data_IF_944768887846
#
_entry.id   IF_944768887846
#
_cell.length_a   1.000
_cell.length_b   1.000
_cell.length_c   1.000
_cell.angle_alpha   90.00
_cell.angle_beta   90.00
_cell.angle_gamma   90.00
#
_symmetry.space_group_name_H-M   'P 1'
#
loop_
_entity.id
_entity.type
_entity.pdbx_description
1 polymer ?
#
# COMPACT_ATOMS: atom_id res chain seq x y z
N UNK A 1 -9.83 -8.39 1.98
CA UNK A 1 -8.63 -7.70 2.32
C UNK A 1 -8.67 -6.36 3.37
N UNK A 2 -8.17 -6.11 4.26
CA UNK A 2 -7.65 -5.24 5.29
C UNK A 2 -6.46 -4.33 5.09
N UNK A 3 -6.82 -3.08 4.67
CA UNK A 3 -5.23 -2.24 4.63
C UNK A 3 -5.21 -1.36 5.85
N UNK A 4 -4.04 -1.29 6.64
CA UNK A 4 -3.59 -0.01 7.84
C UNK A 4 -3.40 0.94 6.57
N UNK A 5 -3.95 2.04 6.81
CA UNK A 5 -3.31 3.23 6.51
C UNK A 5 -2.31 4.24 7.00
N UNK A 6 -1.54 4.51 6.22
CA UNK A 6 0.11 5.43 6.74
C UNK A 6 0.11 6.20 6.12
N UNK A 7 1.26 7.06 6.10
CA UNK A 7 1.59 8.09 4.96
C UNK A 7 1.75 7.48 3.64
N UNK A 8 2.13 6.42 3.81
CA UNK A 8 2.14 5.96 1.91
C UNK A 8 1.03 5.16 1.48
N UNK A 9 1.01 6.09 0.30
CA UNK A 9 -0.40 5.08 -0.40
C UNK A 9 -0.06 3.73 -1.05
N UNK A 10 0.62 3.88 -1.65
CA UNK A 10 1.17 3.11 -2.82
C UNK A 10 1.41 1.53 -2.43
N UNK A 11 2.22 1.13 -1.13
CA UNK A 11 2.10 0.12 -0.66
C UNK A 11 0.92 -0.39 0.43
N UNK A 12 0.06 0.15 0.06
CA UNK A 12 -1.57 -0.53 0.38
C UNK A 12 -2.18 -0.78 -1.04
N UNK A 13 -1.97 0.42 -2.06
CA UNK A 13 -2.47 0.29 -3.77
C UNK A 13 -2.03 -1.10 -4.24
N UNK A 14 -0.43 -1.22 -4.10
CA UNK A 14 -0.24 -2.02 -5.13
C UNK A 14 -0.61 -3.75 -4.85
N UNK A 15 -0.68 -4.24 -3.70
CA UNK A 15 -1.31 -5.86 -3.45
C UNK A 15 -2.54 -5.74 -3.53
N UNK A 16 -3.83 -4.42 -3.27
CA UNK A 16 -5.18 -4.45 -3.57
C UNK A 16 -5.38 -4.96 -4.82
N UNK A 17 -4.57 -4.04 -5.82
CA UNK A 17 -4.59 -4.22 -6.99
C UNK A 17 -4.13 -5.39 -8.06
N UNK A 18 -2.91 -6.50 -7.57
CA UNK A 18 -2.44 -7.43 -7.76
C UNK A 18 -3.08 -8.36 -7.60
N UNK A 19 -3.88 -8.59 -5.72
CA UNK A 19 -4.54 -9.46 -5.03
C UNK A 19 -6.05 -9.27 -5.73
N UNK A 20 -6.16 -8.61 -6.09
CA UNK A 20 -7.62 -8.19 -6.71
C UNK A 20 -9.09 -8.18 -5.48
N UNK A 21 -9.08 -8.19 -4.38
CA UNK A 21 -9.94 -8.47 -3.28
C UNK A 21 -11.46 -7.84 -3.55
N UNK A 22 -12.54 -8.33 -3.43
CA UNK A 22 -13.77 -8.16 -3.82
C UNK A 22 -14.06 -6.64 -2.80
N UNK A 23 -13.95 -6.76 -1.83
CA UNK A 23 -13.48 -5.72 -1.06
C UNK A 23 -12.32 -5.27 -0.19
N UNK A 24 -12.04 -4.13 -0.37
CA UNK A 24 -10.66 -3.19 0.67
C UNK A 24 -11.48 -2.59 2.10
N UNK A 25 -11.06 -2.72 2.99
CA UNK A 25 -11.27 -1.89 4.20
C UNK A 25 -10.02 -1.13 4.60
N UNK A 26 -10.30 -0.24 4.73
CA UNK A 26 -9.03 1.28 5.26
C UNK A 26 -9.50 1.23 6.67
N UNK A 27 -8.35 0.99 7.49
CA UNK A 27 -8.31 1.22 8.53
C UNK A 27 -7.07 2.30 8.68
N UNK A 28 -7.95 3.83 9.19
CA UNK A 28 -7.02 4.44 9.71
C UNK A 28 -7.39 5.61 10.77
N UNK A 29 -6.35 6.30 11.18
CA UNK A 29 -6.46 7.45 12.39
C UNK A 29 -7.14 7.89 11.49
N UNK A 30 -7.02 9.19 12.65
CA UNK A 30 -8.29 10.44 12.26
C UNK A 30 -7.11 11.40 10.99
N UNK A 31 -5.88 11.33 11.54
CA UNK A 31 -4.68 11.90 10.70
C UNK A 31 -4.78 11.89 9.53
N UNK A 32 -4.63 10.62 9.10
CA UNK A 32 -4.18 9.70 7.77
C UNK A 32 -5.87 9.14 7.49
N UNK A 33 -6.87 9.76 7.73
CA UNK A 33 -8.12 9.51 6.76
C UNK A 33 -7.83 10.14 5.25
N UNK A 34 -7.77 11.33 5.27
CA UNK A 34 -7.41 11.56 3.88
C UNK A 34 -6.46 10.84 3.01
N UNK A 35 -5.16 10.30 3.84
CA UNK A 35 -5.09 9.55 3.15
C UNK A 35 -5.92 7.86 2.72
N UNK A 36 -6.35 7.57 3.91
CA UNK A 36 -7.67 6.81 2.98
C UNK A 36 -8.96 6.95 1.74
N UNK A 37 -8.66 8.01 2.39
CA UNK A 37 -9.80 8.47 0.79
C UNK A 37 -9.02 8.51 -0.36
N UNK A 38 -7.19 8.79 -0.62
CA UNK A 38 -6.79 8.72 -1.63
C UNK A 38 -6.52 7.40 -2.50
N UNK A 39 -6.62 6.22 -1.37
CA UNK A 39 -7.04 5.42 -1.09
C UNK A 39 -7.42 4.58 -2.14
N UNK A 40 -8.45 4.88 -1.36
CA UNK A 40 -10.12 4.38 -1.55
C UNK A 40 -10.66 4.80 -3.28
N UNK A 41 -10.58 6.10 -3.45
CA UNK A 41 -11.16 6.50 -4.69
C UNK A 41 -10.35 6.15 -5.96
N UNK A 42 -8.62 5.89 -5.67
CA UNK A 42 -7.81 5.36 -6.62
C UNK A 42 -8.15 3.85 -7.06
N UNK A 43 -9.01 3.21 -5.91
CA UNK A 43 -8.98 2.28 -6.02
C UNK A 43 -10.43 1.39 -6.75
N UNK A 44 -11.39 2.42 -6.15
CA UNK A 44 -12.64 2.45 -6.70
C UNK A 44 -12.36 2.94 -8.67
N UNK A 45 -11.77 3.63 -8.88
CA UNK A 45 -11.72 3.86 -10.48
C UNK A 45 -10.95 2.65 -10.93
N UNK A 46 -10.35 1.79 -10.48
CA UNK A 46 -10.10 0.27 -10.98
C UNK A 46 -10.67 -0.74 -10.52
N UNK A 47 -12.36 -0.25 -10.31
CA UNK A 47 -13.36 -1.31 -9.82
C UNK A 47 -12.99 -1.92 -9.01
N UNK A 48 -12.13 -1.91 -7.42
CA UNK A 48 -12.24 -2.55 -6.46
C UNK A 48 -12.80 -1.32 -5.62
N UNK A 49 -14.25 -2.61 -4.92
CA UNK A 49 -14.94 -1.66 -3.72
C UNK A 49 -14.31 -1.39 -2.35
N UNK A 50 -14.66 -0.22 -1.91
CA UNK A 50 -13.51 0.04 -0.70
C UNK A 50 -14.31 0.39 0.16
N UNK A 51 -14.40 0.81 1.54
CA UNK A 51 -15.01 1.76 2.48
C UNK A 51 -13.59 1.67 3.62
N UNK A 52 -14.20 2.98 4.26
CA UNK A 52 -13.07 3.52 5.09
C UNK A 52 -13.88 3.53 6.12
N UNK A 53 -12.68 3.15 7.52
CA UNK A 53 -13.11 2.44 8.31
C UNK A 53 -11.70 3.69 10.00
N UNK A 54 -12.33 4.55 10.32
CA UNK A 54 -10.76 5.79 11.08
C UNK A 54 -11.49 4.99 12.75
N UNK A 55 -9.92 4.70 13.08
CA UNK A 55 -9.75 4.46 14.67
C UNK A 55 -9.72 6.08 15.55
N UNK A 56 -9.49 6.07 16.07
CA UNK A 56 -9.41 7.35 17.10
C UNK A 56 -8.14 7.41 17.73
N UNK A 57 -8.06 6.14 18.44
CA UNK A 57 -6.28 6.37 18.92
C UNK A 57 -5.85 5.52 18.27
N UNK A 58 -4.78 5.32 18.03
CA UNK A 58 -3.82 4.18 17.48
C UNK A 58 -2.94 3.76 18.64
N UNK A 59 -2.94 4.05 19.78
CA UNK A 59 -2.09 3.59 20.84
C UNK A 59 -3.08 2.50 21.71
N UNK A 60 -4.31 2.82 21.17
CA UNK A 60 -5.45 2.22 22.13
C UNK A 60 -5.20 0.76 21.98
N UNK A 61 -4.84 -0.81 21.81
CA UNK A 61 -4.61 -1.33 20.81
C UNK A 61 -5.56 -2.48 21.00
N UNK A 62 -5.93 -2.24 22.82
CA UNK A 62 -7.35 -3.26 23.02
C UNK A 62 -8.49 -2.77 21.91
N UNK A 63 -8.92 -1.55 21.64
CA UNK A 63 -10.00 -0.85 21.45
C UNK A 63 -9.97 -0.92 19.81
N UNK A 64 -9.24 -0.95 19.30
CA UNK A 64 -8.47 -1.49 17.93
C UNK A 64 -8.80 -3.05 17.35
N UNK A 65 -8.05 -4.17 18.61
CA UNK A 65 -8.09 -5.38 18.56
C UNK A 65 -9.81 -5.82 18.77
N UNK A 66 -10.45 -5.24 19.36
CA UNK A 66 -11.70 -5.37 19.64
C UNK A 66 -12.58 -5.25 18.19
N UNK A 67 -12.22 -3.97 17.41
CA UNK A 67 -12.83 -3.15 16.36
C UNK A 67 -12.11 -4.33 15.22
N UNK A 68 -11.40 -4.79 15.31
CA UNK A 68 -10.78 -5.65 13.86
C UNK A 68 -11.30 -7.06 13.91
N UNK A 69 -11.84 -7.85 15.24
CA UNK A 69 -12.08 -8.67 15.88
C UNK A 69 -13.68 -8.59 15.52
N UNK A 70 -14.52 -7.46 15.68
CA UNK A 70 -15.72 -7.30 15.08
C UNK A 70 -15.99 -7.24 13.72
N UNK A 71 -14.68 -7.11 13.27
CA UNK A 71 -15.00 -6.79 11.49
C UNK A 71 -14.63 -8.16 11.43
N UNK A 72 -14.15 -9.16 11.38
CA UNK A 72 -13.68 -10.46 11.05
C UNK A 72 -14.77 -11.21 11.45
N UNK A 73 -15.17 -11.24 13.12
CA UNK A 73 -16.42 -12.34 13.37
C UNK A 73 -17.82 -11.72 12.74
N UNK A 74 -17.90 -10.37 12.20
CA UNK A 74 -19.43 -10.37 11.33
C UNK A 74 -19.22 -11.26 10.14
N UNK A 75 -18.67 -11.67 9.64
CA UNK A 75 -18.31 -12.16 8.50
C UNK A 75 -17.71 -13.57 7.93
N UNK A 76 -18.24 -14.29 8.83
CA UNK A 76 -17.33 -15.85 8.97
C UNK A 76 -17.09 -16.54 7.87
N UNK A 77 -17.61 -16.55 7.07
CA UNK A 77 -17.80 -17.22 5.85
C UNK A 77 -16.97 -16.69 4.75
N UNK A 78 -16.37 -15.27 5.16
CA UNK A 78 -15.42 -14.00 3.98
C UNK A 78 -14.41 -15.31 4.74
N UNK A 79 -13.26 -14.68 3.46
CA UNK A 79 -11.58 -14.81 3.21
C UNK A 79 -10.85 -13.52 3.71
N UNK A 80 -10.27 -13.56 4.55
CA UNK A 80 -9.78 -12.60 4.80
C UNK A 80 -8.40 -12.46 4.61
N UNK A 81 -7.72 -11.14 4.14
CA UNK A 81 -6.38 -10.91 3.59
C UNK A 81 -6.14 -10.00 4.25
N UNK A 82 -4.61 -9.65 5.42
CA UNK A 82 -4.51 -8.42 6.03
C UNK A 82 -3.14 -7.60 5.80
N UNK A 83 -3.02 -6.63 4.93
CA UNK A 83 -1.83 -5.70 4.42
C UNK A 83 -1.54 -5.23 5.76
N UNK A 84 -0.34 -5.69 5.97
CA UNK A 84 0.30 -4.84 7.27
C UNK A 84 1.29 -4.03 7.38
N UNK A 85 1.58 -3.74 6.09
CA UNK A 85 2.82 -2.76 5.75
C UNK A 85 2.22 -1.13 6.07
N UNK A 86 1.09 -0.66 6.56
CA UNK A 86 1.17 0.70 6.93
C UNK A 86 0.23 0.31 8.05
N UNK A 87 -0.35 1.44 8.52
CA UNK A 87 -0.65 1.86 9.83
C UNK A 87 0.72 2.12 10.88
N UNK A 88 0.38 2.11 12.18
CA UNK A 88 1.71 2.39 12.79
C UNK A 88 1.69 1.23 13.40
N UNK A 89 3.05 0.74 14.05
CA UNK A 89 3.58 -0.61 14.70
C UNK A 89 2.63 -1.42 15.24
N UNK A 90 2.16 -0.27 16.55
CA UNK A 90 1.54 -1.18 16.88
C UNK A 90 0.09 -1.68 16.67
N UNK A 91 -0.16 -0.61 15.42
CA UNK A 91 -1.68 -1.20 14.61
C UNK A 91 -1.49 -2.80 14.25
N UNK A 92 0.01 -2.75 13.28
CA UNK A 92 0.50 -3.68 12.19
C UNK A 92 0.40 -4.73 13.67
N UNK A 93 0.71 -4.60 14.85
CA UNK A 93 1.13 -5.97 15.75
C UNK A 93 -0.42 -6.88 16.00
N UNK A 94 -1.04 -5.72 16.80
CA UNK A 94 -2.45 -5.99 17.36
C UNK A 94 -3.61 -6.58 15.71
N UNK A 95 -3.59 -5.96 14.60
CA UNK A 95 -3.91 -6.66 13.74
C UNK A 95 -3.39 -8.37 13.55
N UNK A 96 -2.03 -8.05 13.05
CA UNK A 96 -1.17 -9.43 12.86
C UNK A 96 -2.03 -10.65 14.32
N UNK A 97 -2.13 -10.20 15.35
CA UNK A 97 -2.57 -11.20 16.54
C UNK A 97 -4.16 -11.37 16.18
N UNK A 98 -4.84 -10.54 15.53
CA UNK A 98 -6.34 -10.59 15.41
C UNK A 98 -6.61 -11.55 14.28
N UNK A 99 -5.77 -11.57 13.22
CA UNK A 99 -5.58 -12.28 11.44
C UNK A 99 -5.39 -13.75 11.81
N UNK A 100 -4.22 -13.58 12.76
CA UNK A 100 -3.59 -15.32 12.87
C UNK A 100 -4.28 -15.84 13.80
N UNK A 101 -5.13 -15.30 14.86
CA UNK A 101 -6.42 -15.94 15.49
C UNK A 101 -6.89 -16.81 14.80
N UNK A 102 -7.66 -15.72 13.72
CA UNK A 102 -8.61 -16.40 12.68
C UNK A 102 -7.70 -16.90 11.15
N UNK A 103 -7.07 -17.56 11.85
CA UNK A 103 -5.99 -18.55 10.56
C UNK A 103 -6.49 -17.61 8.95
N UNK A 104 -6.45 -16.47 9.04
CA UNK A 104 -6.46 -15.29 7.63
C UNK A 104 -4.52 -15.28 7.69
N UNK A 105 -5.05 -14.99 5.53
CA UNK A 105 -3.37 -14.11 5.24
C UNK A 105 -3.06 -13.05 5.59
N UNK A 106 -1.68 -12.62 6.43
CA UNK A 106 -1.50 -11.88 6.85
C UNK A 106 -0.42 -11.40 5.75
N UNK A 107 -0.17 -10.43 5.31
CA UNK A 107 0.82 -9.79 3.83
C UNK A 107 1.29 -8.64 4.25
N UNK A 108 2.71 -8.22 3.61
CA UNK A 108 3.57 -6.94 3.68
C UNK A 108 4.34 -6.90 2.27
N UNK A 109 4.16 -5.76 2.04
CA UNK A 109 4.32 -5.15 0.74
C UNK A 109 5.54 -4.85 0.40
N UNK A 110 7.10 -5.21 0.14
CA UNK A 110 8.02 -5.00 -0.16
C UNK A 110 8.27 -4.15 -1.32
N UNK A 111 7.71 -2.56 -1.13
CA UNK A 111 8.04 -1.87 -3.14
C UNK A 111 9.50 -1.67 -3.06
N UNK A 112 10.42 -2.01 -2.30
CA UNK A 112 12.18 -2.00 -2.13
C UNK A 112 12.29 -3.21 -3.66
N UNK A 113 12.32 -4.25 -2.85
CA UNK A 113 12.36 -5.89 -3.12
C UNK A 113 11.69 -5.75 -4.30
N UNK A 114 10.74 -5.21 -4.72
CA UNK A 114 9.11 -5.90 -5.42
C UNK A 114 9.19 -7.26 -5.44
N UNK A 115 8.50 -7.42 -4.02
CA UNK A 115 8.10 -8.50 -3.30
C UNK A 115 6.57 -8.41 -2.76
N UNK A 116 5.36 -9.13 -2.50
CA UNK A 116 4.45 -9.36 -1.61
C UNK A 116 5.14 -10.60 -0.36
N UNK A 117 5.13 -10.08 0.36
CA UNK A 117 5.57 -11.19 1.49
C UNK A 117 4.72 -12.06 2.54
N UNK A 118 4.07 -12.69 2.12
CA UNK A 118 2.93 -13.78 3.46
C UNK A 118 3.93 -13.99 4.09
N UNK A 119 3.38 -13.59 5.45
CA UNK A 119 3.83 -13.55 6.44
C UNK A 119 3.37 -14.75 7.57
N UNK A 120 1.98 -15.02 7.19
CA UNK A 120 1.39 -16.50 7.94
C UNK A 120 -0.37 -16.33 6.88
N UNK A 121 -0.31 -17.70 6.61
CA UNK A 121 0.02 -19.04 7.38
C UNK A 121 1.25 -20.01 7.05
N UNK A 122 1.13 -19.12 5.82
CA UNK A 122 2.57 -19.49 5.26
C UNK A 122 3.71 -18.88 4.97
N UNK A 123 4.72 -18.84 5.34
CA UNK A 123 5.79 -17.55 4.99
C UNK A 123 6.14 -17.62 3.60
N UNK A 124 5.90 -17.24 2.70
CA UNK A 124 6.84 -16.93 1.42
C UNK A 124 6.75 -15.41 0.85
N UNK A 125 7.54 -15.61 -0.49
CA UNK A 125 7.45 -14.58 -1.16
C UNK A 125 7.25 -14.66 -2.71
N UNK A 126 6.01 -13.93 -3.27
CA UNK A 126 5.57 -13.40 -4.12
C UNK A 126 5.83 -12.33 -5.00
N UNK A 127 6.39 -11.95 -6.38
CA UNK A 127 6.89 -11.02 -6.96
C UNK A 127 6.27 -9.94 -6.57
N UNK A 128 6.07 -8.81 -7.02
CA UNK A 128 5.01 -7.75 -7.21
C UNK A 128 5.73 -7.41 -8.54
N UNK A 129 4.19 -7.92 -9.50
CA UNK A 129 4.03 -7.62 -11.24
C UNK A 129 3.02 -6.43 -11.10
N UNK A 130 2.61 -6.01 -10.46
CA UNK A 130 1.68 -4.95 -10.28
C UNK A 130 2.42 -3.42 -10.60
N UNK A 131 2.51 -3.06 -11.83
CA UNK A 131 2.90 -1.21 -12.05
C UNK A 131 1.80 -0.19 -12.71
N UNK A 132 2.49 0.91 -12.03
CA UNK A 132 1.62 1.84 -12.48
C UNK A 132 2.48 3.27 -13.16
N UNK A 133 1.51 3.32 -14.41
CA UNK A 133 1.73 4.39 -15.44
C UNK A 133 1.92 5.78 -14.21
N UNK A 134 3.01 6.26 -14.65
CA UNK A 134 3.42 7.83 -13.99
C UNK A 134 2.21 8.55 -13.67
N UNK A 135 1.30 8.51 -14.30
CA UNK A 135 0.14 9.40 -14.30
C UNK A 135 -0.86 8.49 -12.97
N UNK A 136 -0.79 7.30 -13.38
CA UNK A 136 -1.69 6.46 -12.09
C UNK A 136 -1.03 6.40 -10.78
N UNK A 137 0.47 6.74 -10.65
CA UNK A 137 1.31 7.15 -9.69
C UNK A 137 1.38 8.37 -8.78
N UNK A 138 0.92 9.44 -9.74
CA UNK A 138 0.77 10.75 -8.84
C UNK A 138 -0.75 10.57 -8.70
N UNK A 139 -1.88 9.77 -9.21
CA UNK A 139 -2.89 9.89 -8.53
C UNK A 139 -2.94 8.85 -7.36
N UNK A 140 -2.80 7.71 -7.60
CA UNK A 140 -2.80 6.73 -6.13
C UNK A 140 -1.91 7.84 -5.27
N UNK A 141 -0.48 8.55 -5.41
CA UNK A 141 0.01 9.36 -4.54
C UNK A 141 -1.26 10.72 -3.73
N UNK A 142 -2.30 10.97 -4.28
CA UNK A 142 -3.29 12.14 -3.94
C UNK A 142 -3.13 13.48 -5.14
N UNK A 143 -2.18 13.62 -6.38
CA UNK A 143 -2.03 14.45 -7.12
C UNK A 143 -2.46 14.22 -8.34
N UNK A 144 -3.41 15.58 -8.45
CA UNK A 144 -3.54 15.43 -10.14
C UNK A 144 -2.54 16.11 -11.34
N UNK A 145 -2.73 15.43 -12.65
CA UNK A 145 -2.09 15.86 -13.54
C UNK A 145 -2.97 17.03 -14.31
N UNK A 146 -2.37 18.27 -14.11
CA UNK A 146 -3.54 19.48 -14.21
C UNK A 146 -2.66 19.87 -16.21
N UNK A 147 -1.57 20.00 -16.61
CA UNK A 147 -0.95 19.94 -17.41
C UNK A 147 -0.01 18.60 -18.12
N UNK A 148 0.13 18.11 -18.63
CA UNK A 148 1.52 17.49 -19.40
C UNK A 148 2.09 18.43 -19.65
N UNK A 149 3.62 18.55 -19.43
CA UNK A 149 4.57 19.59 -19.50
C UNK A 149 5.18 18.76 -21.01
N UNK A 150 5.37 20.10 -21.76
CA UNK A 150 6.25 19.39 -22.87
C UNK A 150 7.90 19.60 -22.60
N UNK A 151 8.25 18.40 -22.47
CA UNK A 151 10.11 17.79 -22.12
C UNK A 151 10.32 18.63 -23.20
N UNK A 152 11.26 20.03 -22.57
CA UNK A 152 12.25 20.53 -23.75
C UNK A 152 13.45 20.14 -22.64
N UNK A 153 14.15 19.10 -23.28
CA UNK A 153 15.77 18.88 -22.34
C UNK A 153 16.66 19.71 -22.83
N UNK A 154 17.38 20.78 -22.12
CA UNK A 154 18.43 21.67 -22.04
C UNK A 154 19.03 20.41 -22.73
N UNK A 155 20.42 21.15 -23.76
CA UNK A 155 21.37 19.79 -24.52
C UNK A 155 22.48 19.42 -23.00
N UNK A 156 22.13 19.81 -21.47
CA UNK A 156 23.03 19.36 -21.20
C UNK A 156 22.35 18.10 -20.28
N UNK A 157 20.70 18.51 -19.84
CA UNK A 157 19.95 17.33 -19.59
C UNK A 157 20.01 16.14 -20.41
N UNK A 158 20.69 16.15 -21.74
CA UNK A 158 20.45 15.40 -22.72
C UNK A 158 21.80 14.54 -22.18
N UNK A 159 23.07 15.15 -22.56
CA UNK A 159 24.48 14.77 -22.15
C UNK A 159 24.52 14.28 -21.16
N UNK A 160 23.65 14.38 -20.01
CA UNK A 160 23.78 13.97 -18.86
C UNK A 160 22.64 12.73 -18.87
N UNK A 161 21.61 12.90 -19.18
CA UNK A 161 20.89 11.32 -19.32
C UNK A 161 21.35 10.44 -19.86
N UNK A 162 21.97 10.71 -21.19
CA UNK A 162 23.24 9.83 -22.08
C UNK A 162 24.47 9.35 -21.53
N UNK A 163 25.16 10.30 -20.46
CA UNK A 163 25.73 9.74 -19.81
C UNK A 163 25.66 8.75 -18.51
N UNK A 164 24.41 9.20 -18.01
CA UNK A 164 24.21 7.83 -17.00
C UNK A 164 23.64 6.56 -17.61
N UNK A 165 23.28 6.62 -18.80
CA UNK A 165 22.72 5.45 -19.58
C UNK A 165 23.73 4.33 -20.24
N UNK A 166 24.42 5.19 -21.00
CA UNK A 166 26.21 4.72 -20.87
C UNK A 166 26.95 4.17 -19.41
N UNK A 167 26.48 4.52 -18.84
CA UNK A 167 27.18 4.14 -17.31
C UNK A 167 28.73 4.90 -16.88
N UNK A 168 28.88 5.75 -18.09
CA UNK A 168 29.56 7.23 -17.69
C UNK A 168 29.64 7.61 -16.36
N UNK A 169 28.83 8.44 -16.03
CA UNK A 169 28.42 8.41 -14.78
C UNK A 169 27.42 7.90 -14.07
N UNK A 170 28.23 7.34 -12.86
CA UNK A 170 27.15 6.11 -11.93
C UNK A 170 26.86 7.46 -10.77
N UNK A 171 25.69 6.38 -10.23
CA UNK A 171 25.02 6.70 -9.09
C UNK A 171 26.36 6.94 -7.91
N UNK A 172 26.28 7.47 -6.77
CA UNK A 172 27.04 7.38 -5.62
C UNK A 172 27.26 6.06 -4.94
N UNK A 173 25.71 6.00 -4.79
CA UNK A 173 25.51 4.28 -4.40
C UNK A 173 26.04 2.81 -4.88
N UNK A 174 26.79 3.31 -6.13
CA UNK A 174 27.44 2.35 -7.05
C UNK A 174 28.25 2.29 -7.34
N UNK A 175 28.94 3.08 -6.57
CA UNK A 175 30.78 3.34 -6.54
C UNK A 175 31.30 3.01 -5.16
N UNK A 176 30.49 2.82 -4.14
CA UNK A 176 31.17 2.49 -2.62
C UNK A 176 30.72 0.48 -2.74
#
# INVERSE_FOLDING_TARGET
MICLVSEQTIPNILPALQLRPDIVYLISTIDQATRGVVIADFLKSKKINCEQKTIFDPYDVTAMTNRLRKIVNKRPEDSFILNVTGGTKLMALAAYSVFSESNSEIIYCNTIGNTIKYLYPIVEDIPLETNLDVRSFLAACGYSVTKPGKVILSPEKIVFFEAVKKGTIKKYSQIV
#
